data_IF_504411536553
#
_entry.id   IF_504411536553
#
_cell.length_a   1.000
_cell.length_b   1.000
_cell.length_c   1.000
_cell.angle_alpha   90.00
_cell.angle_beta   90.00
_cell.angle_gamma   90.00
#
_symmetry.space_group_name_H-M   'P 1'
#
loop_
_entity.id
_entity.type
_entity.pdbx_description
1 polymer ?
#
# COMPACT_ATOMS: atom_id res chain seq x y z
N UNK A 1 -9.35 -6.96 -6.00
CA UNK A 1 -10.15 -6.61 -4.99
C UNK A 1 -10.30 -5.22 -4.84
N UNK A 2 -11.50 -4.82 -4.80
CA UNK A 2 -11.79 -2.97 -5.09
C UNK A 2 -11.81 -3.07 -3.21
N UNK A 3 -10.75 -1.78 -2.95
CA UNK A 3 -10.68 -1.18 -1.88
C UNK A 3 -11.79 0.21 -1.52
N UNK A 4 -12.14 0.09 -0.50
CA UNK A 4 -13.45 1.25 -0.54
C UNK A 4 -12.99 2.37 0.35
N UNK A 5 -11.76 2.46 0.93
CA UNK A 5 -10.77 3.99 1.80
C UNK A 5 -9.71 3.41 0.79
N UNK A 6 -9.01 2.75 0.86
CA UNK A 6 -7.27 3.33 0.58
C UNK A 6 -7.74 3.41 -1.36
N UNK A 7 -7.33 4.42 -1.17
CA UNK A 7 -6.99 5.14 -2.40
C UNK A 7 -5.50 4.63 -2.96
N UNK A 8 -5.23 3.81 -3.88
CA UNK A 8 -3.36 3.54 -4.34
C UNK A 8 -3.20 4.75 -5.32
N UNK A 9 -2.40 5.90 -4.87
CA UNK A 9 -1.54 6.91 -6.29
C UNK A 9 -0.19 5.55 -6.16
N UNK A 10 0.13 5.28 -8.15
CA UNK A 10 1.23 5.05 -8.36
C UNK A 10 2.09 5.55 -8.48
N UNK A 11 3.33 5.99 -7.89
CA UNK A 11 4.69 6.81 -8.60
C UNK A 11 5.92 5.77 -8.38
N UNK A 12 6.19 6.47 -10.08
CA UNK A 12 7.77 4.79 -10.11
C UNK A 12 9.16 6.46 -9.61
N UNK A 13 10.03 5.95 -8.96
CA UNK A 13 11.41 6.79 -8.95
C UNK A 13 12.47 6.67 -10.23
N UNK A 14 13.23 7.43 -10.43
CA UNK A 14 14.50 7.52 -11.35
C UNK A 14 14.98 6.11 -11.27
N UNK A 15 15.25 5.61 -10.22
CA UNK A 15 15.88 4.14 -10.24
C UNK A 15 14.83 2.86 -10.58
N UNK A 16 13.87 2.97 -11.03
CA UNK A 16 12.54 2.15 -11.88
C UNK A 16 11.99 1.22 -10.09
N UNK A 17 11.78 1.89 -9.02
CA UNK A 17 11.59 1.47 -8.07
C UNK A 17 10.16 2.03 -7.97
N UNK A 18 9.07 1.64 -7.65
CA UNK A 18 7.33 2.16 -7.73
C UNK A 18 7.27 2.11 -6.20
N UNK A 19 6.32 3.12 -5.86
CA UNK A 19 5.97 3.32 -5.01
C UNK A 19 4.56 3.82 -4.61
N UNK A 20 3.57 2.79 -4.35
CA UNK A 20 2.29 2.88 -4.53
C UNK A 20 1.86 3.87 -2.98
N UNK A 21 1.62 4.59 -2.79
CA UNK A 21 0.65 5.59 -1.63
C UNK A 21 -0.79 5.55 -1.81
N UNK A 22 -1.00 5.34 -0.26
CA UNK A 22 -2.35 5.59 0.24
C UNK A 22 -2.72 6.34 1.00
N UNK A 23 -3.61 7.26 1.28
CA UNK A 23 -4.39 7.65 2.06
C UNK A 23 -5.80 7.96 2.64
N UNK A 24 -6.07 7.54 4.07
CA UNK A 24 -7.58 7.48 4.16
C UNK A 24 -7.42 8.52 5.24
N UNK A 25 -8.83 9.65 5.36
CA UNK A 25 -9.43 9.84 7.21
C UNK A 25 -10.32 9.79 7.12
N UNK A 26 -10.69 8.92 8.47
CA UNK A 26 -11.69 8.05 8.38
C UNK A 26 -12.26 8.53 9.68
N UNK A 27 -13.32 8.08 10.04
CA UNK A 27 -13.91 8.52 11.82
C UNK A 27 -13.13 7.41 12.33
N UNK A 28 -13.02 6.89 13.93
CA UNK A 28 -13.31 5.95 14.50
C UNK A 28 -13.71 4.48 14.57
N UNK A 29 -15.18 5.19 14.06
CA UNK A 29 -16.12 3.89 13.65
C UNK A 29 -15.79 2.98 12.87
N UNK A 30 -14.73 3.81 11.26
CA UNK A 30 -14.50 3.40 10.44
C UNK A 30 -12.93 2.94 9.97
N UNK A 31 -12.31 3.15 10.85
CA UNK A 31 -10.86 2.76 11.74
C UNK A 31 -10.64 1.30 11.15
N UNK A 32 -11.82 0.63 12.26
CA UNK A 32 -11.61 -0.86 11.53
C UNK A 32 -11.52 -1.33 10.51
N UNK A 33 -12.44 -0.66 9.52
CA UNK A 33 -12.58 -1.32 8.09
C UNK A 33 -11.15 -0.84 7.38
N UNK A 34 -10.70 0.28 7.72
CA UNK A 34 -9.45 0.80 6.76
C UNK A 34 -8.37 -0.21 7.37
N UNK A 35 -8.34 -0.36 8.48
CA UNK A 35 -7.36 -1.50 9.23
C UNK A 35 -7.06 -2.82 8.21
N UNK A 36 -8.37 -3.70 7.97
CA UNK A 36 -8.67 -4.89 7.57
C UNK A 36 -8.41 -4.45 6.31
N UNK A 37 -8.84 -3.91 5.53
CA UNK A 37 -8.20 -3.33 3.98
C UNK A 37 -6.50 -3.10 3.75
N UNK A 38 -5.86 -2.88 5.11
CA UNK A 38 -4.60 -3.25 4.93
C UNK A 38 -3.79 -4.00 5.52
N UNK A 39 -4.87 -5.08 6.40
CA UNK A 39 -3.85 -5.73 6.34
C UNK A 39 -4.28 -7.25 5.03
N UNK A 40 -5.54 -6.72 4.14
CA UNK A 40 -5.34 -8.03 3.51
C UNK A 40 -4.27 -7.54 2.30
N UNK A 41 -3.89 -5.79 2.53
CA UNK A 41 -2.63 -5.59 1.63
C UNK A 41 -1.48 -6.34 1.77
N UNK A 42 -1.03 -6.22 2.97
CA UNK A 42 -0.27 -6.65 3.51
C UNK A 42 0.51 -8.06 3.54
N UNK A 43 -0.89 -9.10 4.17
CA UNK A 43 -0.87 -10.48 4.18
C UNK A 43 -0.70 -11.10 2.56
N UNK A 44 -1.39 -10.62 1.47
CA UNK A 44 -1.31 -10.66 -0.30
C UNK A 44 0.39 -9.81 -0.42
N UNK A 45 0.88 -8.93 0.38
CA UNK A 45 2.40 -8.72 0.05
C UNK A 45 3.41 -9.90 0.32
N UNK A 46 2.81 -9.83 1.60
CA UNK A 46 3.94 -11.04 2.66
C UNK A 46 3.51 -12.12 2.22
N UNK A 47 2.42 -12.83 1.37
CA UNK A 47 1.94 -14.79 0.86
C UNK A 47 2.63 -14.10 -0.33
N UNK A 48 2.39 -13.22 -1.22
CA UNK A 48 3.30 -12.74 -2.65
C UNK A 48 4.85 -12.92 -2.63
N UNK A 49 5.25 -12.22 -1.77
CA UNK A 49 6.65 -12.32 -1.97
C UNK A 49 7.57 -12.65 -0.50
N UNK A 50 7.37 -13.69 0.31
CA UNK A 50 7.64 -14.21 1.54
C UNK A 50 9.30 -13.99 1.34
N UNK A 51 9.78 -13.68 2.48
CA UNK A 51 10.75 -13.31 3.05
C UNK A 51 11.72 -12.36 2.34
N UNK A 52 10.96 -11.81 1.70
CA UNK A 52 11.76 -10.69 0.69
C UNK A 52 11.51 -9.38 0.85
N UNK A 53 10.43 -9.47 1.84
CA UNK A 53 10.73 -7.96 2.85
C UNK A 53 11.73 -7.25 3.47
N UNK A 54 11.90 -6.15 2.65
CA UNK A 54 13.45 -5.04 3.13
C UNK A 54 13.74 -4.06 2.15
N UNK A 55 14.42 -2.65 3.01
CA UNK A 55 14.52 -1.67 2.12
C UNK A 55 14.91 -1.73 0.94
N UNK A 56 14.13 -1.63 -0.30
CA UNK A 56 14.58 -1.92 -1.60
C UNK A 56 16.05 -1.43 -2.37
N UNK A 57 16.06 -0.76 -1.19
CA UNK A 57 17.78 -0.03 -1.89
C UNK A 57 18.44 -0.79 -1.22
N UNK A 58 18.91 -1.72 -0.65
CA UNK A 58 19.50 -2.82 0.24
C UNK A 58 19.18 -4.03 -0.20
N UNK A 59 18.64 -4.03 -1.23
CA UNK A 59 18.40 -5.72 -1.51
C UNK A 59 17.16 -6.12 -1.06
N UNK A 60 16.27 -5.47 -0.46
CA UNK A 60 14.63 -6.23 -0.17
C UNK A 60 14.06 -5.94 -1.90
N UNK A 61 13.16 -6.74 -1.88
CA UNK A 61 12.18 -6.40 -2.93
C UNK A 61 11.20 -5.72 -2.79
N UNK A 62 10.55 -5.87 -1.68
CA UNK A 62 9.19 -4.71 -1.31
C UNK A 62 9.42 -3.75 -0.02
N UNK A 63 9.17 -2.99 0.35
CA UNK A 63 8.82 -2.49 2.29
C UNK A 63 7.68 -1.85 1.98
N UNK A 64 7.14 -1.46 3.27
CA UNK A 64 6.03 -0.98 3.38
C UNK A 64 6.57 0.23 4.63
N UNK A 65 5.46 1.38 4.51
CA UNK A 65 5.79 2.19 5.73
C UNK A 65 4.02 2.52 6.01
N UNK A 66 3.45 2.29 7.55
CA UNK A 66 2.23 2.90 7.31
C UNK A 66 2.45 3.64 9.05
N UNK A 67 2.03 4.82 8.43
CA UNK A 67 1.53 6.12 9.41
C UNK A 67 0.27 6.33 9.97
N UNK A 68 -0.09 5.87 11.24
CA UNK A 68 -1.34 6.25 11.89
C UNK A 68 -1.25 7.83 12.76
N UNK A 69 -1.91 8.31 12.52
CA UNK A 69 -2.64 9.79 12.90
C UNK A 69 -3.91 9.72 13.18
N UNK A 70 -3.89 10.45 14.70
CA UNK A 70 -5.24 10.76 15.43
C UNK A 70 -5.14 11.96 15.84
N UNK A 71 -6.14 13.05 14.86
CA UNK A 71 -6.20 14.58 15.03
C UNK A 71 -7.99 15.22 15.45
N UNK A 72 -8.55 15.54 16.45
CA UNK A 72 -9.59 16.23 16.67
C UNK A 72 -11.16 14.85 16.38
N UNK A 73 -10.61 13.73 16.54
CA UNK A 73 -11.67 12.51 16.58
C UNK A 73 -11.49 12.05 15.22
N UNK A 74 -9.97 12.39 14.03
CA UNK A 74 -10.21 11.62 13.05
C UNK A 74 -9.20 10.81 13.30
N UNK A 75 -9.31 9.89 12.53
CA UNK A 75 -8.12 8.65 12.29
C UNK A 75 -7.60 9.11 10.66
N UNK A 76 -6.08 9.73 10.08
CA UNK A 76 -5.61 9.28 8.93
C UNK A 76 -4.38 8.52 9.40
N UNK A 77 -4.94 7.30 8.39
CA UNK A 77 -3.67 6.29 7.93
C UNK A 77 -2.89 6.96 6.49
N UNK A 78 -1.82 6.49 6.22
CA UNK A 78 -1.07 6.95 4.86
C UNK A 78 -0.15 5.30 5.03
N UNK A 79 -0.51 4.77 4.01
CA UNK A 79 0.61 3.58 3.99
C UNK A 79 0.91 3.57 2.32
N UNK A 80 2.17 3.77 2.59
CA UNK A 80 3.47 3.72 1.17
C UNK A 80 3.67 2.65 0.95
N UNK A 81 3.69 1.76 0.33
CA UNK A 81 4.24 0.63 -0.47
C UNK A 81 5.46 1.07 -1.58
N UNK A 82 7.26 0.34 -1.58
CA UNK A 82 7.59 0.21 -2.41
C UNK A 82 8.18 -0.81 -2.34
N UNK A 83 8.30 -1.30 -3.90
CA UNK A 83 8.89 -2.25 -4.42
C UNK A 83 9.59 -2.19 -5.72
N UNK A 84 9.98 -3.51 -5.72
CA UNK A 84 10.51 -3.34 -7.60
C UNK A 84 9.82 -3.66 -8.79
N UNK A 85 10.17 -3.51 -9.80
CA UNK A 85 8.61 -3.15 -11.17
C UNK A 85 7.97 -4.95 -10.90
N UNK A 86 8.94 -5.35 -10.50
CA UNK A 86 7.81 -6.80 -10.89
C UNK A 86 7.09 -6.91 -9.65
N UNK A 87 7.30 -6.61 -8.35
CA UNK A 87 6.11 -6.42 -7.36
C UNK A 87 4.93 -5.17 -7.70
N UNK A 88 5.23 -4.12 -8.27
CA UNK A 88 4.72 -3.11 -8.96
C UNK A 88 3.73 -3.78 -9.26
N UNK A 89 4.33 -4.25 -10.48
CA UNK A 89 3.21 -5.19 -11.94
C UNK A 89 1.75 -5.92 -11.35
N UNK A 90 2.47 -7.07 -10.12
CA UNK A 90 1.44 -7.87 -9.38
C UNK A 90 -0.02 -7.24 -8.67
N UNK A 91 1.43 -5.64 -7.94
CA UNK A 91 0.19 -4.68 -7.24
C UNK A 91 -0.96 -4.22 -8.04
N UNK A 92 -0.65 -3.92 -9.01
CA UNK A 92 -1.02 -2.97 -9.60
C UNK A 92 -2.39 -3.57 -10.37
N UNK A 93 -2.16 -4.89 -10.94
CA UNK A 93 -3.33 -5.73 -11.38
C UNK A 93 -3.79 -6.38 -10.21
N UNK A 94 -3.51 -6.45 -8.85
CA UNK A 94 -4.38 -6.58 -8.06
C UNK A 94 -5.42 -5.88 -7.23
N UNK A 95 -4.56 -4.42 -6.91
CA UNK A 95 -5.47 -3.46 -5.82
C UNK A 95 -5.87 -2.32 -7.19
N UNK A 96 -4.95 -1.96 -8.18
CA UNK A 96 -5.68 -0.82 -8.75
C UNK A 96 -6.31 -1.66 -10.16
N UNK A 97 -7.53 -1.14 -10.59
CA UNK A 97 -8.42 -1.07 -11.41
C UNK A 97 -7.77 -0.13 -12.70
N UNK A 98 -7.68 -1.28 -13.42
CA UNK A 98 -7.17 -0.41 -14.99
C UNK A 98 -8.10 0.56 -15.30
N UNK A 99 -7.31 1.91 -15.15
CA UNK A 99 -7.54 2.83 -15.61
C UNK A 99 -7.41 2.84 -16.94
N UNK A 100 -8.97 2.55 -17.73
CA UNK A 100 -8.79 1.91 -18.88
C UNK A 100 -8.58 2.83 -20.15
N UNK A 101 -8.52 2.54 -21.38
CA UNK A 101 -7.50 3.40 -22.12
C UNK A 101 -7.71 5.05 -22.88
#
# INVERSE_FOLDING_TARGET
MTLSYLDFDYSEDTQGIGVFDAMAATAPEQAAAVDAEIALVLDWASASFPDRRGPVGDGGEWDYDLQDMQEDGWRTVTLSISGTPEFCAAFSLRFTPESGP
#
